data_IF_078977008738
#
_entry.id   IF_078977008738
#
_cell.length_a   1.000
_cell.length_b   1.000
_cell.length_c   1.000
_cell.angle_alpha   90.00
_cell.angle_beta   90.00
_cell.angle_gamma   90.00
#
_symmetry.space_group_name_H-M   'P 1'
#
loop_
_entity.id
_entity.type
_entity.pdbx_description
1 polymer ?
#
# COMPACT_ATOMS: atom_id res chain seq x y z
N UNK A 1 4.24 -5.44 -24.25
CA UNK A 1 3.10 -5.45 -23.14
C UNK A 1 2.83 -3.83 -21.99
N UNK A 2 1.72 -3.63 -22.29
CA UNK A 2 1.64 -2.20 -20.83
C UNK A 2 1.05 -2.37 -20.05
N UNK A 3 1.45 -2.32 -18.95
CA UNK A 3 0.92 -2.96 -17.71
C UNK A 3 -0.52 -2.36 -17.27
N UNK A 4 -1.30 -2.87 -16.77
CA UNK A 4 -2.62 -2.38 -16.65
C UNK A 4 -3.01 -1.91 -15.29
N UNK A 5 -2.65 -0.88 -14.55
CA UNK A 5 -2.18 0.27 -13.17
C UNK A 5 -4.01 0.34 -12.97
N UNK A 6 -4.73 -0.53 -11.86
CA UNK A 6 -5.94 0.33 -10.98
C UNK A 6 -5.49 1.08 -10.06
N UNK A 7 -6.34 2.29 -10.13
CA UNK A 7 -6.22 3.27 -9.34
C UNK A 7 -7.48 3.34 -8.51
N UNK A 8 -7.53 3.24 -7.35
CA UNK A 8 -9.20 3.63 -6.24
C UNK A 8 -8.58 4.53 -6.18
N UNK A 9 -10.07 5.89 -6.28
CA UNK A 9 -10.57 6.93 -6.24
C UNK A 9 -9.88 7.89 -5.01
N UNK A 10 -9.88 6.37 -3.20
CA UNK A 10 -10.07 6.50 -1.80
C UNK A 10 -11.14 7.47 -1.48
N UNK A 11 -10.74 8.24 -0.60
CA UNK A 11 -12.42 9.10 0.02
C UNK A 11 -12.62 9.90 -1.23
N UNK A 12 -14.02 9.88 -1.66
CA UNK A 12 -14.72 10.13 -2.22
C UNK A 12 -15.05 12.46 -2.25
N UNK A 13 -14.86 12.23 -0.57
CA UNK A 13 -14.50 13.87 -0.19
C UNK A 13 -13.07 14.39 -0.50
N UNK A 14 -12.33 13.59 -0.14
CA UNK A 14 -10.18 13.73 -0.19
C UNK A 14 -9.86 13.99 -1.36
N UNK A 15 -8.56 14.51 -1.39
CA UNK A 15 -7.56 14.96 -2.21
C UNK A 15 -7.70 13.54 -3.58
N UNK A 16 -8.34 12.65 -3.18
CA UNK A 16 -7.80 11.45 -4.37
C UNK A 16 -8.49 11.70 -5.71
N UNK A 17 -9.93 12.00 -5.61
CA UNK A 17 -10.13 12.28 -7.34
C UNK A 17 -9.14 13.23 -7.49
N UNK A 18 -8.85 14.48 -7.28
CA UNK A 18 -8.02 15.41 -8.19
C UNK A 18 -7.07 14.99 -8.13
N UNK A 19 -6.01 14.11 -7.85
CA UNK A 19 -4.87 13.87 -7.37
C UNK A 19 -4.82 12.65 -8.67
N UNK A 20 -5.60 11.75 -8.71
CA UNK A 20 -5.67 10.89 -9.75
C UNK A 20 -5.93 11.17 -11.16
N UNK A 21 -6.68 12.10 -11.34
CA UNK A 21 -6.89 13.01 -12.72
C UNK A 21 -5.67 13.79 -13.30
N UNK A 22 -5.12 14.46 -12.87
CA UNK A 22 -3.52 14.62 -12.66
C UNK A 22 -2.79 14.29 -12.70
N UNK A 23 -2.58 12.80 -12.01
CA UNK A 23 -1.43 11.80 -12.50
C UNK A 23 -2.05 11.34 -13.91
N UNK A 24 -2.90 11.11 -14.10
CA UNK A 24 -3.27 10.19 -15.27
C UNK A 24 -2.91 11.24 -16.56
N UNK A 25 -3.10 12.29 -16.83
CA UNK A 25 -3.17 13.47 -17.72
C UNK A 25 -1.55 13.45 -17.86
N UNK A 26 -0.60 13.48 -16.67
CA UNK A 26 0.93 13.49 -16.13
C UNK A 26 1.65 12.32 -17.07
N UNK A 27 0.73 10.68 -17.07
CA UNK A 27 1.56 9.88 -17.37
C UNK A 27 0.78 9.22 -18.29
N UNK A 28 0.28 9.71 -19.26
CA UNK A 28 -0.55 9.00 -20.52
C UNK A 28 0.49 8.46 -21.28
N UNK A 29 -0.03 7.64 -21.69
CA UNK A 29 0.69 6.15 -22.70
C UNK A 29 1.47 5.87 -21.63
N UNK A 30 1.98 5.87 -20.46
CA UNK A 30 2.93 5.09 -19.74
C UNK A 30 2.46 3.50 -19.58
N UNK A 31 1.01 3.78 -19.19
CA UNK A 31 0.30 2.65 -18.66
C UNK A 31 -0.91 2.53 -19.43
N UNK A 32 -1.41 1.55 -19.26
CA UNK A 32 -3.22 1.75 -19.23
C UNK A 32 -3.59 1.61 -17.74
N UNK A 33 -4.81 2.64 -17.61
CA UNK A 33 -5.18 3.26 -16.34
C UNK A 33 -6.47 2.56 -16.55
N UNK A 34 -7.09 2.06 -15.23
CA UNK A 34 -8.25 1.54 -15.02
C UNK A 34 -8.58 2.37 -13.75
N UNK A 35 -9.58 3.25 -13.44
CA UNK A 35 -9.64 4.32 -12.65
C UNK A 35 -11.24 3.20 -11.50
N UNK A 36 -11.12 3.33 -10.78
CA UNK A 36 -12.18 2.54 -9.67
C UNK A 36 -12.92 3.85 -8.84
N UNK A 37 -13.84 4.05 -8.63
CA UNK A 37 -14.53 5.47 -7.72
C UNK A 37 -16.12 5.60 -8.49
N UNK A 38 -16.63 6.91 -8.41
CA UNK A 38 -17.38 7.24 -8.56
C UNK A 38 -17.48 8.56 -9.71
N UNK A 39 -17.96 8.50 -10.90
CA UNK A 39 -17.82 9.06 -11.88
C UNK A 39 -17.93 10.62 -11.83
N UNK A 40 -19.35 10.72 -11.08
CA UNK A 40 -19.97 12.08 -10.72
C UNK A 40 -18.76 12.54 -9.89
N UNK A 41 -18.78 11.94 -8.97
CA UNK A 41 -17.12 12.84 -7.83
C UNK A 41 -15.99 13.13 -9.15
N UNK A 42 -15.46 12.94 -9.31
CA UNK A 42 -14.49 12.63 -10.80
C UNK A 42 -15.07 14.32 -11.55
N UNK A 43 -16.34 14.29 -11.65
CA UNK A 43 -16.75 15.18 -12.42
C UNK A 43 -17.09 17.00 -11.53
N UNK A 44 -17.17 16.74 -10.60
CA UNK A 44 -17.08 17.58 -9.57
C UNK A 44 -15.91 18.36 -9.74
N UNK A 45 -14.93 17.39 -9.75
CA UNK A 45 -13.06 17.57 -9.64
C UNK A 45 -12.78 18.60 -11.28
N UNK A 46 -13.22 17.56 -12.37
CA UNK A 46 -12.82 18.06 -13.19
C UNK A 46 -13.55 19.47 -14.15
N UNK A 47 -14.55 20.16 -13.33
CA UNK A 47 -15.20 20.73 -14.47
C UNK A 47 -16.19 20.33 -15.37
N UNK A 48 -16.89 19.34 -15.57
CA UNK A 48 -18.13 18.68 -16.27
C UNK A 48 -17.69 17.91 -17.41
N UNK A 49 -16.51 16.86 -17.21
CA UNK A 49 -15.98 16.53 -18.28
C UNK A 49 -14.98 15.51 -17.96
N UNK A 50 -14.87 14.07 -17.31
CA UNK A 50 -13.87 13.54 -16.85
C UNK A 50 -13.70 12.26 -17.88
N UNK A 51 -13.07 13.06 -19.00
CA UNK A 51 -13.06 12.16 -20.40
C UNK A 51 -11.33 12.28 -20.50
N UNK A 52 -10.89 11.15 -19.32
CA UNK A 52 -9.75 11.11 -19.89
C UNK A 52 -9.23 10.10 -21.17
N UNK A 53 -8.92 10.49 -21.96
CA UNK A 53 -9.14 9.28 -23.83
C UNK A 53 -8.21 8.63 -23.05
N UNK A 54 -8.19 7.17 -23.48
CA UNK A 54 -7.84 5.55 -23.13
C UNK A 54 -7.77 5.57 -22.08
N UNK A 55 -8.58 5.87 -20.77
CA UNK A 55 -8.59 5.43 -19.18
C UNK A 55 -10.16 5.07 -19.21
N UNK A 56 -10.07 3.59 -17.95
CA UNK A 56 -11.10 2.82 -18.10
C UNK A 56 -11.47 3.26 -17.12
N UNK A 57 -13.03 3.60 -16.66
CA UNK A 57 -13.55 3.76 -15.44
C UNK A 57 -14.16 2.93 -15.18
N UNK A 58 -14.24 2.31 -14.19
CA UNK A 58 -15.05 1.50 -13.24
C UNK A 58 -15.69 2.53 -12.58
N UNK A 59 -17.07 2.90 -12.77
CA UNK A 59 -18.22 3.74 -11.79
C UNK A 59 -18.76 2.60 -10.86
N UNK A 60 -18.55 2.87 -9.32
CA UNK A 60 -19.68 2.34 -8.82
C UNK A 60 -21.14 3.01 -8.28
N UNK A 61 -20.75 4.30 -8.33
CA UNK A 61 -22.34 5.24 -8.61
C UNK A 61 -22.40 4.28 -6.82
N UNK A 62 -21.66 4.79 -6.19
CA UNK A 62 -21.97 4.77 -4.46
C UNK A 62 -22.02 5.65 -3.55
N UNK A 63 -21.92 7.00 -4.30
CA UNK A 63 -21.46 8.29 -3.45
C UNK A 63 -23.28 9.20 -3.47
N UNK A 64 -23.55 9.41 -2.57
CA UNK A 64 -25.30 10.33 -3.27
C UNK A 64 -24.57 11.58 -3.36
N UNK A 65 -25.50 11.87 -4.56
CA UNK A 65 -25.50 13.10 -4.90
C UNK A 65 -25.90 14.89 -3.92
N UNK A 66 -26.58 14.11 -3.22
CA UNK A 66 -27.95 14.64 -2.13
C UNK A 66 -26.89 15.03 -1.23
N UNK A 67 -26.49 15.94 -1.30
CA UNK A 67 -25.74 16.79 0.33
C UNK A 67 -24.28 16.67 0.07
N UNK A 68 -23.60 16.10 -0.97
CA UNK A 68 -22.05 15.90 -1.24
C UNK A 68 -21.27 16.70 -0.88
N UNK A 69 -20.51 16.88 0.02
CA UNK A 69 -19.73 17.99 0.59
C UNK A 69 -18.15 17.45 0.47
N UNK A 70 -16.63 18.05 -0.29
CA UNK A 70 -16.22 17.72 -0.20
C UNK A 70 -15.07 18.21 1.26
N UNK A 71 -14.16 17.71 1.58
CA UNK A 71 -13.68 17.71 3.06
C UNK A 71 -14.46 17.58 4.25
N UNK A 72 -15.52 16.57 3.66
CA UNK A 72 -16.50 16.36 5.68
C UNK A 72 -16.19 14.91 5.25
N UNK A 73 -16.15 14.50 6.70
CA UNK A 73 -16.09 13.16 6.81
C UNK A 73 -17.63 12.11 7.56
N UNK A 74 -17.81 11.05 6.29
CA UNK A 74 -19.24 11.18 6.52
C UNK A 74 -18.66 9.41 6.07
N UNK A 75 -19.53 8.87 7.15
CA UNK A 75 -19.59 7.02 7.14
C UNK A 75 -20.08 6.93 5.27
N UNK A 76 -20.81 7.39 5.13
CA UNK A 76 -20.92 6.75 3.33
C UNK A 76 -19.52 6.67 2.35
N UNK A 77 -18.82 8.05 2.64
CA UNK A 77 -17.39 8.11 1.95
C UNK A 77 -16.30 7.06 2.41
N UNK A 78 -16.63 6.94 3.78
CA UNK A 78 -15.80 5.72 4.40
C UNK A 78 -15.96 4.38 3.54
N UNK A 79 -17.33 4.13 3.28
CA UNK A 79 -18.13 2.72 2.95
C UNK A 79 -17.82 2.59 1.06
N UNK A 80 -18.17 3.96 0.45
CA UNK A 80 -17.62 3.79 -1.15
C UNK A 80 -16.19 3.71 -0.83
N UNK A 81 -14.93 3.97 -0.13
CA UNK A 81 -13.71 3.88 0.04
C UNK A 81 -13.08 2.70 0.14
N UNK A 82 -14.30 2.02 0.58
CA UNK A 82 -14.27 0.46 0.86
C UNK A 82 -14.59 -0.54 -0.40
N UNK A 83 -15.83 -0.23 -0.78
CA UNK A 83 -16.12 -0.65 -1.91
C UNK A 83 -15.05 -0.73 -2.77
N UNK A 84 -14.46 0.63 -3.49
CA UNK A 84 -13.36 0.65 -4.49
C UNK A 84 -12.69 -0.04 -4.20
N UNK A 85 -11.88 -0.50 -2.64
CA UNK A 85 -10.58 -1.54 -3.01
C UNK A 85 -10.93 -2.73 -3.04
N UNK A 86 -12.78 -3.37 -2.37
CA UNK A 86 -12.88 -4.66 -2.67
C UNK A 86 -13.56 -4.80 -4.28
N UNK A 87 -13.62 -4.02 -5.11
CA UNK A 87 -13.91 -3.58 -6.24
C UNK A 87 -12.35 -4.02 -7.10
N UNK A 88 -11.31 -3.38 -6.79
CA UNK A 88 -10.01 -3.31 -7.04
C UNK A 88 -9.47 -5.06 -6.72
N UNK A 89 -9.37 -5.26 -5.80
CA UNK A 89 -9.41 -6.80 -5.72
C UNK A 89 -9.59 -7.54 -6.67
N UNK A 90 -11.25 -7.35 -7.15
CA UNK A 90 -12.01 -8.19 -7.75
C UNK A 90 -11.00 -8.26 -9.22
N UNK A 91 -11.04 -6.81 -9.94
CA UNK A 91 -10.23 -6.61 -11.04
C UNK A 91 -9.08 -7.65 -11.32
N UNK A 92 -8.37 -7.46 -10.09
CA UNK A 92 -6.94 -7.81 -9.84
C UNK A 92 -7.15 -9.82 -9.89
N UNK A 93 -7.87 -10.07 -8.92
CA UNK A 93 -8.53 -11.49 -9.48
C UNK A 93 -8.92 -12.40 -10.67
N UNK A 94 -9.28 -10.88 -11.23
CA UNK A 94 -9.83 -11.44 -12.70
C UNK A 94 -8.85 -11.17 -13.72
N UNK A 95 -7.61 -10.79 -13.60
CA UNK A 95 -6.23 -10.49 -14.49
C UNK A 95 -6.74 -9.18 -15.02
N UNK A 96 -8.15 -8.52 -15.06
CA UNK A 96 -8.31 -7.14 -15.63
C UNK A 96 -6.87 -6.03 -15.38
N UNK A 97 -6.60 -5.74 -13.91
CA UNK A 97 -5.66 -5.13 -13.38
C UNK A 97 -4.17 -5.91 -13.23
N UNK A 98 -2.85 -5.77 -13.77
CA UNK A 98 -1.80 -5.94 -12.66
C UNK A 98 -1.32 -5.75 -11.43
N UNK A 99 -1.69 -4.46 -11.07
CA UNK A 99 -1.36 -4.12 -9.88
C UNK A 99 -2.10 -2.51 -9.69
N UNK A 100 -2.14 -2.60 -8.11
CA UNK A 100 -2.99 -1.42 -7.44
C UNK A 100 -2.48 -0.13 -6.74
N UNK A 101 -2.99 0.60 -7.32
CA UNK A 101 -2.34 2.11 -6.37
C UNK A 101 -3.62 2.88 -5.65
N UNK A 102 -3.38 3.69 -4.61
CA UNK A 102 -4.52 3.68 -3.48
C UNK A 102 -4.54 4.97 -3.22
N UNK A 103 -5.63 5.68 -3.44
CA UNK A 103 -5.54 7.10 -3.25
C UNK A 103 -5.77 7.07 -1.60
N UNK A 104 -5.98 8.34 -0.67
CA UNK A 104 -5.69 8.71 0.43
C UNK A 104 -7.42 8.18 1.34
N UNK A 105 -7.23 7.29 2.06
CA UNK A 105 -8.90 7.00 2.60
C UNK A 105 -8.65 7.98 4.31
N UNK A 106 -10.18 8.03 4.50
CA UNK A 106 -10.17 8.34 5.77
C UNK A 106 -10.36 7.68 6.85
N UNK A 107 -9.32 7.63 8.00
CA UNK A 107 -9.79 6.28 8.99
C UNK A 107 -11.32 6.32 9.81
N UNK A 108 -11.61 8.36 9.94
CA UNK A 108 -12.36 8.28 10.90
C UNK A 108 -13.38 8.02 10.00
N UNK A 109 -14.01 8.14 8.54
CA UNK A 109 -14.65 7.26 7.67
C UNK A 109 -15.34 6.60 7.73
N UNK A 110 -14.25 5.71 7.64
CA UNK A 110 -13.89 3.77 7.51
C UNK A 110 -14.45 3.84 9.19
N UNK A 111 -14.18 4.02 9.88
CA UNK A 111 -14.84 3.58 11.42
C UNK A 111 -16.10 4.23 11.34
N UNK A 112 -16.37 5.14 10.82
CA UNK A 112 -18.20 5.63 11.26
C UNK A 112 -19.01 4.48 10.21
N UNK A 113 -18.22 4.18 9.21
CA UNK A 113 -18.87 3.07 8.17
C UNK A 113 -19.00 1.87 8.91
N UNK A 114 -18.74 1.22 9.89
CA UNK A 114 -18.02 0.35 11.06
C UNK A 114 -17.75 -0.84 11.03
N UNK A 115 -16.35 -0.65 9.67
CA UNK A 115 -15.53 -1.22 9.51
C UNK A 115 -13.97 -0.43 10.17
N UNK A 116 -13.77 -1.87 10.88
CA UNK A 116 -12.13 -1.36 12.09
C UNK A 116 -11.39 -2.33 11.40
N UNK A 117 -10.53 -1.26 10.99
CA UNK A 117 -8.79 -1.41 10.15
C UNK A 117 -8.25 0.23 10.28
N UNK A 118 -6.72 -0.29 10.60
CA UNK A 118 -5.78 0.76 10.70
C UNK A 118 -5.43 1.49 9.31
N UNK A 119 -5.76 1.28 8.09
CA UNK A 119 -5.51 1.48 6.76
C UNK A 119 -5.43 0.44 5.27
N UNK A 120 -4.97 0.85 4.62
CA UNK A 120 -4.93 -0.22 3.14
C UNK A 120 -4.05 -1.29 3.62
N UNK A 121 -3.48 -1.39 4.01
CA UNK A 121 -2.04 -2.42 4.26
C UNK A 121 -2.73 -3.79 5.54
N UNK A 122 -3.34 -3.50 6.22
CA UNK A 122 -3.81 -4.29 7.05
C UNK A 122 -5.69 -4.91 6.64
N UNK A 123 -6.19 -4.16 5.58
CA UNK A 123 -7.68 -4.07 4.65
C UNK A 123 -7.15 -5.27 3.73
N UNK A 124 -6.25 -5.09 2.96
CA UNK A 124 -5.48 -5.70 1.70
C UNK A 124 -5.19 -6.88 2.43
N UNK A 125 -4.25 -7.58 3.30
CA UNK A 125 -3.93 -8.36 4.05
C UNK A 125 -5.03 -8.86 4.10
N UNK A 126 -6.13 -8.88 4.71
CA UNK A 126 -7.13 -9.61 5.63
C UNK A 126 -8.00 -9.76 4.38
N UNK A 127 -8.18 -8.96 3.27
CA UNK A 127 -8.82 -9.37 1.81
C UNK A 127 -8.47 -10.33 0.99
N UNK A 128 -6.88 -10.76 1.45
CA UNK A 128 -6.07 -11.48 0.57
C UNK A 128 -5.58 -12.65 1.26
N UNK A 129 -6.00 -12.92 2.37
CA UNK A 129 -5.34 -13.88 3.62
C UNK A 129 -4.27 -13.93 3.34
N UNK A 130 -3.30 -12.38 3.17
CA UNK A 130 -1.85 -12.99 3.47
C UNK A 130 -1.69 -12.31 4.49
N UNK A 131 -0.89 -13.10 5.09
CA UNK A 131 -0.22 -12.71 6.94
C UNK A 131 1.30 -12.32 6.49
N UNK A 132 1.76 -13.07 5.70
CA UNK A 132 3.30 -12.56 5.19
C UNK A 132 3.44 -11.49 4.26
N UNK A 133 3.19 -9.84 4.69
CA UNK A 133 3.48 -8.97 3.91
C UNK A 133 4.27 -7.74 4.50
N UNK A 134 5.45 -7.07 3.81
CA UNK A 134 6.48 -6.57 4.07
C UNK A 134 5.98 -5.02 3.50
N UNK A 135 6.17 -4.33 4.21
CA UNK A 135 6.04 -2.66 4.12
C UNK A 135 7.52 -2.36 3.49
N UNK A 136 7.27 -1.85 2.57
CA UNK A 136 9.14 -1.06 1.11
C UNK A 136 8.57 0.00 0.86
N UNK A 137 9.53 1.07 1.50
CA UNK A 137 9.67 2.09 1.03
C UNK A 137 10.87 2.49 -0.48
N UNK A 138 10.53 2.68 -1.36
CA UNK A 138 12.05 3.17 -2.05
C UNK A 138 11.76 4.21 -3.25
N UNK A 139 12.58 4.46 -3.84
CA UNK A 139 12.97 5.17 -4.38
C UNK A 139 13.97 4.94 -5.50
N UNK A 140 14.52 5.56 -6.66
CA UNK A 140 15.38 5.09 -7.81
C UNK A 140 16.78 4.44 -7.27
N UNK A 141 17.36 4.57 -6.35
CA UNK A 141 18.24 3.98 -5.21
C UNK A 141 18.49 3.34 -4.44
N UNK A 142 17.29 3.21 -3.72
CA UNK A 142 17.13 2.33 -2.16
C UNK A 142 15.78 2.44 -2.35
N UNK A 143 16.24 0.92 -1.63
CA UNK A 143 14.76 0.59 -1.18
C UNK A 143 14.81 -0.04 -0.21
N UNK A 144 14.14 0.38 1.15
CA UNK A 144 13.66 -0.38 2.49
C UNK A 144 12.67 -0.94 2.89
N UNK A 145 12.91 -2.49 3.14
CA UNK A 145 11.66 -2.96 3.66
C UNK A 145 11.97 -2.77 5.41
N UNK A 146 10.55 -2.12 5.94
CA UNK A 146 10.49 -2.89 7.66
C UNK A 146 10.05 -4.06 8.13
N UNK A 147 10.97 -4.19 9.18
CA UNK A 147 10.57 -5.19 9.64
C UNK A 147 9.47 -4.90 10.44
N UNK A 148 9.19 -3.81 11.61
CA UNK A 148 7.91 -3.02 12.15
C UNK A 148 7.59 -1.97 11.76
N UNK A 149 6.28 -1.97 11.97
CA UNK A 149 5.44 -0.77 11.04
C UNK A 149 4.33 -0.79 12.11
N UNK A 150 3.76 0.92 12.60
CA UNK A 150 2.78 1.75 13.13
C UNK A 150 2.87 0.73 14.48
N UNK A 151 3.85 1.01 15.36
CA UNK A 151 3.91 0.67 16.67
C UNK A 151 4.80 1.69 17.20
N UNK A 152 4.72 1.45 18.55
CA UNK A 152 4.86 2.73 19.11
C UNK A 152 6.78 2.13 19.54
N UNK A 153 7.40 2.81 19.63
CA UNK A 153 8.65 2.95 19.97
C UNK A 153 9.31 1.96 20.75
N UNK A 154 9.07 2.35 22.60
CA UNK A 154 9.15 1.76 22.92
C UNK A 154 8.51 -0.13 22.83
N UNK A 155 7.72 -0.41 21.90
CA UNK A 155 7.64 -1.80 21.41
C UNK A 155 8.22 -2.30 20.65
N UNK A 156 9.35 -1.72 19.89
CA UNK A 156 10.61 -2.42 18.64
C UNK A 156 10.95 -3.69 19.05
N UNK A 157 11.76 -3.72 20.22
CA UNK A 157 12.40 -4.61 20.71
C UNK A 157 11.32 -5.95 20.81
N UNK A 158 10.86 -5.95 21.62
CA UNK A 158 9.16 -6.80 22.20
C UNK A 158 8.83 -7.39 20.56
N UNK A 159 8.81 -6.59 19.48
CA UNK A 159 7.89 -7.16 18.36
C UNK A 159 9.23 -7.37 16.92
N UNK A 160 10.59 -7.41 17.65
CA UNK A 160 11.29 -8.07 16.92
C UNK A 160 11.64 -9.23 17.46
N UNK A 161 11.68 -10.23 16.37
CA UNK A 161 12.08 -11.77 16.68
C UNK A 161 13.08 -12.11 15.17
N UNK A 162 13.50 -13.47 15.51
CA UNK A 162 14.15 -13.74 14.17
C UNK A 162 13.40 -14.31 13.36
N UNK A 163 11.93 -14.81 13.79
CA UNK A 163 11.26 -15.18 12.55
C UNK A 163 11.01 -14.27 11.48
N UNK A 164 10.40 -13.09 12.20
CA UNK A 164 9.83 -11.91 11.75
C UNK A 164 10.84 -11.27 10.59
N UNK A 165 12.19 -11.16 10.96
CA UNK A 165 12.98 -10.71 10.09
C UNK A 165 13.78 -11.24 9.05
N UNK A 166 13.76 -13.06 9.27
CA UNK A 166 13.79 -13.60 8.36
C UNK A 166 12.96 -14.19 7.21
N UNK A 167 11.14 -14.08 7.68
CA UNK A 167 10.17 -13.69 6.55
C UNK A 167 10.96 -12.36 6.25
N UNK A 168 10.80 -11.21 6.35
CA UNK A 168 10.90 -9.82 5.85
C UNK A 168 11.84 -9.84 5.03
N UNK A 169 12.97 -10.77 5.08
CA UNK A 169 14.65 -10.70 4.11
C UNK A 169 13.81 -11.36 3.28
N UNK A 170 13.46 -12.87 3.19
CA UNK A 170 12.55 -13.38 2.13
C UNK A 170 12.06 -12.87 1.28
N UNK A 171 10.72 -11.94 2.04
CA UNK A 171 9.77 -11.46 0.95
C UNK A 171 10.22 -10.75 0.09
N UNK A 172 11.00 -9.73 0.91
CA UNK A 172 12.21 -9.06 0.27
C UNK A 172 12.79 -9.33 -1.16
N UNK A 173 13.55 -10.19 -0.58
CA UNK A 173 14.77 -11.47 -1.73
C UNK A 173 13.37 -11.78 -2.67
N UNK A 174 12.42 -12.24 -2.55
CA UNK A 174 11.81 -12.79 -3.46
C UNK A 174 10.89 -11.59 -4.79
N UNK A 175 10.84 -10.47 -3.99
CA UNK A 175 9.98 -9.19 -4.26
C UNK A 175 11.05 -8.71 -5.45
N UNK A 176 12.58 -8.56 -4.82
CA UNK A 176 13.68 -7.94 -5.62
C UNK A 176 13.86 -8.72 -7.36
N UNK A 177 13.63 -9.98 -7.21
CA UNK A 177 14.00 -10.95 -8.29
C UNK A 177 13.11 -10.85 -8.97
N UNK A 178 11.52 -10.39 -8.49
CA UNK A 178 10.09 -10.93 -9.39
C UNK A 178 9.49 -9.57 -10.00
N UNK A 179 9.90 -8.76 -8.94
CA UNK A 179 8.87 -7.65 -9.13
C UNK A 179 10.02 -6.24 -9.95
N UNK A 180 11.24 -6.53 -9.38
CA UNK A 180 12.25 -5.85 -10.08
C UNK A 180 13.43 -6.12 -10.76
N UNK A 181 13.15 -7.80 -11.04
CA UNK A 181 14.10 -7.98 -12.14
C UNK A 181 15.60 -8.21 -11.78
N UNK A 182 15.98 -7.98 -10.83
CA UNK A 182 17.08 -7.88 -10.02
C UNK A 182 17.73 -9.55 -9.80
N UNK A 183 18.45 -10.01 -10.65
CA UNK A 183 19.15 -11.58 -10.59
C UNK A 183 19.77 -11.24 -9.72
N UNK A 184 20.87 -11.00 -9.06
CA UNK A 184 21.82 -11.24 -7.85
C UNK A 184 20.97 -9.77 -6.79
N UNK A 185 20.35 -9.99 -5.67
CA UNK A 185 19.92 -8.67 -5.04
C UNK A 185 20.72 -8.62 -3.64
N UNK A 186 21.38 -7.74 -3.68
CA UNK A 186 22.21 -7.51 -2.14
C UNK A 186 21.06 -6.99 -1.54
N UNK A 187 21.03 -6.71 -0.34
CA UNK A 187 20.44 -7.09 0.99
C UNK A 187 20.82 -6.72 2.26
N UNK A 188 21.01 -5.42 2.64
CA UNK A 188 22.02 -4.85 3.93
C UNK A 188 20.97 -4.76 4.98
N UNK A 189 20.71 -5.69 6.29
CA UNK A 189 20.38 -5.42 7.67
C UNK A 189 21.27 -4.38 8.18
N UNK A 190 20.63 -3.43 8.49
CA UNK A 190 20.81 -2.67 9.76
C UNK A 190 20.66 -3.00 11.14
N UNK A 191 21.86 -2.38 11.81
CA UNK A 191 21.47 -2.30 13.37
C UNK A 191 20.65 -2.23 13.99
N UNK A 192 19.83 -2.46 14.68
CA UNK A 192 18.67 -1.83 16.08
C UNK A 192 19.72 -0.40 16.89
N UNK A 193 21.02 -1.30 17.41
CA UNK A 193 21.30 -0.21 18.13
C UNK A 193 22.31 -0.03 17.67
N UNK A 194 22.86 1.37 18.50
CA UNK A 194 23.99 1.93 18.57
C UNK A 194 24.93 1.49 18.10
N UNK A 195 26.47 1.47 16.81
CA UNK A 195 26.98 0.46 17.20
C UNK A 195 27.61 -0.76 16.89
N UNK A 196 25.94 -0.82 16.03
CA UNK A 196 25.57 -2.83 16.65
C UNK A 196 25.91 -3.02 17.63
N UNK A 197 25.02 -2.59 19.04
CA UNK A 197 25.50 -2.96 20.00
C UNK A 197 27.01 -3.10 20.51
N UNK A 198 27.64 -2.69 20.18
CA UNK A 198 28.89 -2.62 21.03
C UNK A 198 28.82 -3.95 21.17
N UNK A 199 28.95 -5.18 20.44
CA UNK A 199 29.21 -6.73 21.66
C UNK A 199 27.83 -6.75 22.44
N UNK A 200 26.81 -5.97 22.52
CA UNK A 200 25.98 -6.67 23.68
C UNK A 200 26.19 -5.52 24.88
N UNK A 201 26.72 -4.48 24.88
CA UNK A 201 27.02 -3.33 25.57
C UNK A 201 26.09 -2.22 25.75
N UNK A 202 25.37 -2.68 24.57
CA UNK A 202 24.30 -1.34 24.31
C UNK A 202 22.92 -2.24 23.64
N UNK A 203 22.32 -3.07 24.74
CA UNK A 203 21.63 -3.99 23.84
C UNK A 203 22.22 -5.35 23.38
N UNK A 204 20.96 -6.19 23.42
CA UNK A 204 21.46 -7.58 22.68
C UNK A 204 20.94 -8.24 21.92
N UNK A 205 19.61 -7.01 21.10
CA UNK A 205 19.08 -7.55 20.11
C UNK A 205 19.74 -8.26 18.95
N UNK A 206 21.19 -7.42 18.64
CA UNK A 206 21.92 -7.98 17.64
C UNK A 206 22.49 -9.50 17.56
N UNK A 207 22.80 -9.41 18.87
CA UNK A 207 23.45 -10.93 19.14
C UNK A 207 22.54 -12.03 19.35
N UNK A 208 21.25 -11.56 19.86
CA UNK A 208 20.22 -13.03 20.18
C UNK A 208 19.53 -12.53 18.99
N UNK A 209 19.17 -12.09 17.96
CA UNK A 209 18.48 -11.69 17.28
C UNK A 209 18.63 -11.98 15.54
N UNK A 210 19.19 -10.80 15.54
CA UNK A 210 20.02 -10.22 13.92
C UNK A 210 21.31 -11.05 13.94
N UNK A 211 21.78 -11.15 14.06
CA UNK A 211 23.02 -11.96 13.84
C UNK A 211 22.53 -13.84 13.93
N UNK A 212 21.72 -14.34 14.49
CA UNK A 212 21.55 -15.80 14.55
C UNK A 212 20.27 -16.15 12.95
N UNK A 213 19.93 -14.76 12.55
CA UNK A 213 18.57 -14.82 11.74
C UNK A 213 19.33 -14.73 10.38
N UNK A 214 20.42 -13.95 10.17
CA UNK A 214 21.55 -13.87 8.64
C UNK A 214 21.84 -15.33 8.88
N UNK A 215 22.68 -15.50 10.04
CA UNK A 215 23.35 -16.94 9.87
C UNK A 215 22.60 -18.34 9.11
N UNK A 216 21.17 -18.42 9.88
CA UNK A 216 20.31 -19.69 9.08
C UNK A 216 20.07 -18.70 7.16
N UNK A 217 20.15 -17.49 7.19
CA UNK A 217 19.61 -17.54 5.45
C UNK A 217 21.18 -17.62 4.29
N UNK A 218 22.60 -17.13 5.37
CA UNK A 218 23.37 -17.68 4.45
C UNK A 218 23.73 -19.53 4.09
N UNK A 219 23.17 -19.98 4.95
CA UNK A 219 23.20 -21.15 4.96
C UNK A 219 22.21 -22.15 3.75
N UNK A 220 21.08 -21.54 3.25
CA UNK A 220 20.27 -21.77 2.15
C UNK A 220 20.72 -20.67 0.75
#
# INVERSE_FOLDING_TARGET
YRVKVGITMGDPSGIGPAITLKAINKLKGKAYFVIIGDKWVFNQVSGARCQVSGVKLVDLNNVSHKNFEFGKIRAEYGRASIEYLDKALELINNKEIDCLVTCPISKEAINLAGARFNGHTEYLSKRTNSEDLVMMLLNKQVKFSLVTRHIALKNVTLKLSKDRLYKTILITHKALKKLFLIKNPKIVVCGLNPHASDNGLIGEEENKIIIPALKNLRKK
#
